data_IF_512624885412
#
_entry.id   IF_512624885412
#
_cell.length_a   1.000
_cell.length_b   1.000
_cell.length_c   1.000
_cell.angle_alpha   90.00
_cell.angle_beta   90.00
_cell.angle_gamma   90.00
#
_symmetry.space_group_name_H-M   'P 1'
#
loop_
_entity.id
_entity.type
_entity.pdbx_description
1 polymer ?
#
# COMPACT_ATOMS: atom_id res chain seq x y z
N UNK A 1 -17.94 6.14 5.01
CA UNK A 1 -17.44 6.95 4.08
C UNK A 1 -15.88 6.05 3.96
N UNK A 2 -15.12 5.30 4.77
CA UNK A 2 -14.00 4.55 5.33
C UNK A 2 -14.14 3.95 4.27
N UNK A 3 -15.18 2.79 3.74
CA UNK A 3 -15.40 1.74 2.73
C UNK A 3 -14.95 1.91 1.61
N UNK A 4 -15.67 3.07 1.17
CA UNK A 4 -14.72 4.10 -0.27
C UNK A 4 -13.37 3.75 -0.72
N UNK A 5 -12.90 4.65 0.55
CA UNK A 5 -11.50 4.95 0.27
C UNK A 5 -10.48 3.88 0.12
N UNK A 6 -10.84 2.68 0.80
CA UNK A 6 -10.60 1.39 0.62
C UNK A 6 -10.65 0.62 -0.37
N UNK A 7 -12.00 0.37 -1.03
CA UNK A 7 -11.96 0.16 -2.66
C UNK A 7 -11.68 1.04 -3.42
N UNK A 8 -12.13 2.30 -3.27
CA UNK A 8 -10.86 3.33 -4.36
C UNK A 8 -9.50 2.90 -4.51
N UNK A 9 -8.79 2.45 -3.23
CA UNK A 9 -7.40 2.40 -3.78
C UNK A 9 -7.20 0.79 -4.25
N UNK A 10 -8.28 0.24 -3.79
CA UNK A 10 -8.20 -1.52 -4.63
C UNK A 10 -8.90 -1.25 -5.87
N UNK A 11 -9.22 -0.61 -6.11
CA UNK A 11 -9.74 -0.61 -7.46
C UNK A 11 -9.08 -0.10 -8.38
N UNK A 12 -8.33 1.57 -8.08
CA UNK A 12 -6.99 2.01 -8.63
C UNK A 12 -5.79 0.98 -8.97
N UNK A 13 -5.41 0.07 -8.04
CA UNK A 13 -4.08 -1.13 -7.71
C UNK A 13 -4.39 -2.16 -8.63
N UNK A 14 -5.65 -2.35 -8.84
CA UNK A 14 -6.05 -3.24 -9.86
C UNK A 14 -6.33 -3.08 -11.26
N UNK A 15 -6.63 -1.79 -11.12
CA UNK A 15 -6.77 -1.75 -12.71
C UNK A 15 -5.83 -1.35 -13.13
N UNK A 16 -4.79 -0.03 -12.39
CA UNK A 16 -3.69 -0.19 -13.08
C UNK A 16 -2.26 -1.24 -12.60
N UNK A 17 -2.88 -2.46 -12.72
CA UNK A 17 -1.89 -3.09 -11.82
C UNK A 17 -0.63 -2.92 -12.95
N UNK A 18 -0.53 -2.98 -14.48
CA UNK A 18 1.08 -3.18 -15.26
C UNK A 18 1.60 -1.59 -15.24
N UNK A 19 1.20 -0.89 -14.88
CA UNK A 19 1.32 0.73 -15.07
C UNK A 19 1.32 1.90 -14.21
N UNK A 20 1.82 1.19 -12.73
CA UNK A 20 1.88 1.80 -11.01
C UNK A 20 3.38 2.40 -11.06
N UNK A 21 3.33 3.41 -10.73
CA UNK A 21 4.77 4.08 -10.37
C UNK A 21 5.28 3.68 -9.05
N UNK A 22 6.20 3.81 -8.27
CA UNK A 22 6.44 3.80 -6.97
C UNK A 22 5.83 4.64 -6.15
N UNK A 23 5.75 6.24 -6.89
CA UNK A 23 5.36 7.57 -5.98
C UNK A 23 3.64 7.22 -5.83
N UNK A 24 2.75 6.18 -6.98
CA UNK A 24 2.01 6.53 -6.99
C UNK A 24 1.37 5.20 -5.96
N UNK A 25 2.02 3.61 -5.36
CA UNK A 25 2.30 2.82 -4.76
C UNK A 25 1.98 3.30 -3.48
N UNK A 26 3.00 3.70 -3.29
CA UNK A 26 3.67 5.18 -1.87
C UNK A 26 2.61 5.73 -1.46
N UNK A 27 1.95 6.38 -2.50
CA UNK A 27 0.47 7.18 -2.08
C UNK A 27 -0.45 6.32 -1.71
N UNK A 28 -1.02 5.70 -2.36
CA UNK A 28 -2.40 4.91 -1.99
C UNK A 28 -2.17 4.03 -1.10
N UNK A 29 -0.80 3.25 -0.28
CA UNK A 29 -0.41 2.57 0.98
C UNK A 29 -0.89 3.70 2.38
N UNK A 30 -0.19 5.23 1.91
CA UNK A 30 0.07 6.17 3.03
C UNK A 30 -1.52 6.47 3.30
N UNK A 31 -2.48 6.65 2.17
CA UNK A 31 -3.83 6.96 2.29
C UNK A 31 -4.61 5.86 3.21
N UNK A 32 -4.07 4.77 3.02
CA UNK A 32 -4.84 3.06 3.77
C UNK A 32 -4.17 3.67 5.68
N UNK A 33 -3.24 4.69 5.43
CA UNK A 33 -2.38 4.34 7.04
C UNK A 33 -1.22 3.95 7.05
N UNK A 34 -0.75 3.22 6.39
CA UNK A 34 0.83 2.23 6.29
C UNK A 34 1.70 3.70 6.23
N UNK A 35 2.72 3.34 7.12
CA UNK A 35 3.81 4.53 6.81
C UNK A 35 5.16 3.53 5.64
N UNK A 36 5.33 3.81 5.01
CA UNK A 36 6.27 3.77 3.71
C UNK A 36 7.35 4.27 3.60
N UNK A 37 8.70 3.53 4.00
CA UNK A 37 9.98 3.78 4.37
C UNK A 37 11.14 3.27 3.14
N UNK A 38 12.01 4.04 3.23
CA UNK A 38 13.38 3.34 2.01
C UNK A 38 13.87 2.23 2.78
N UNK A 39 14.17 1.27 2.27
CA UNK A 39 14.91 0.42 2.59
C UNK A 39 16.75 0.46 2.37
N UNK A 40 17.02 -0.61 3.13
CA UNK A 40 18.90 -0.59 2.90
C UNK A 40 19.75 -0.49 1.50
N UNK A 41 18.35 -1.03 0.49
CA UNK A 41 18.89 -1.33 -0.84
C UNK A 41 18.11 -0.22 -1.89
N UNK A 42 19.42 0.39 -2.68
CA UNK A 42 18.33 1.64 -3.20
C UNK A 42 17.54 1.15 -4.31
N UNK A 43 16.40 1.79 -4.22
CA UNK A 43 14.89 1.89 -4.55
C UNK A 43 14.00 0.45 -4.04
N UNK A 44 14.58 -0.12 -3.06
CA UNK A 44 13.77 -0.85 -2.22
C UNK A 44 13.07 0.01 -1.11
N UNK A 45 11.40 -0.68 -1.08
CA UNK A 45 10.64 0.78 0.06
C UNK A 45 10.09 -0.66 0.67
N UNK A 46 9.56 -0.47 2.32
CA UNK A 46 9.47 -1.08 3.36
C UNK A 46 8.16 -0.77 3.82
N UNK A 47 7.41 -1.45 3.76
CA UNK A 47 5.79 -0.62 4.80
C UNK A 47 5.39 -1.73 5.98
N UNK A 48 4.70 -0.60 6.38
CA UNK A 48 4.28 -1.05 7.84
C UNK A 48 3.14 -0.37 8.19
N UNK A 49 2.00 -0.97 9.45
CA UNK A 49 1.31 -0.54 9.64
C UNK A 49 0.22 -0.69 11.08
N UNK A 50 0.42 0.26 11.88
CA UNK A 50 0.63 0.22 13.40
C UNK A 50 -0.65 -0.16 14.13
N UNK A 51 -1.83 -0.08 12.99
CA UNK A 51 -3.01 -0.51 13.36
C UNK A 51 -3.50 -2.17 12.96
N UNK A 52 -2.44 -2.49 12.27
CA UNK A 52 -2.58 -4.61 12.24
C UNK A 52 -1.75 -5.23 13.15
N UNK A 53 -2.89 -6.23 13.62
CA UNK A 53 -1.98 -7.12 14.56
C UNK A 53 -1.15 -8.04 14.71
N UNK A 54 -1.28 -8.67 13.26
CA UNK A 54 -0.38 -10.20 12.35
C UNK A 54 0.72 -9.45 11.02
N UNK A 55 0.18 -8.08 10.87
CA UNK A 55 1.46 -7.74 10.00
C UNK A 55 2.11 -7.26 10.33
N UNK A 56 4.14 -7.61 10.68
CA UNK A 56 4.85 -7.37 10.70
C UNK A 56 5.39 -5.88 9.42
N UNK A 57 5.64 -6.35 8.24
CA UNK A 57 5.91 -5.41 7.22
C UNK A 57 5.82 -5.99 5.69
N UNK A 58 5.56 -5.37 4.55
CA UNK A 58 5.56 -5.64 3.88
C UNK A 58 7.12 -4.86 2.68
N UNK A 59 6.92 -5.62 1.76
CA UNK A 59 8.17 -4.48 1.08
C UNK A 59 7.61 -4.70 -0.72
N UNK A 60 8.19 -3.95 -1.84
CA UNK A 60 8.04 -3.29 -3.19
C UNK A 60 9.70 -2.63 -3.50
N UNK A 61 9.83 -2.92 -4.89
CA UNK A 61 11.37 -2.73 -5.38
C UNK A 61 10.52 -1.41 -6.34
N UNK A 62 11.23 -0.52 -6.10
CA UNK A 62 10.84 0.62 -7.20
C UNK A 62 11.84 0.50 -8.50
N UNK A 63 12.75 -0.28 -8.54
CA UNK A 63 13.47 -0.29 -9.62
C UNK A 63 14.91 0.73 -9.41
N UNK A 64 15.21 0.92 -10.43
CA UNK A 64 16.42 1.65 -11.31
C UNK A 64 15.62 3.39 -11.93
N UNK A 65 16.00 4.38 -11.30
CA UNK A 65 15.93 5.48 -12.57
C UNK A 65 14.27 6.69 -11.26
N UNK A 66 14.29 7.52 -11.66
CA UNK A 66 13.10 8.62 -11.23
C UNK A 66 11.39 8.44 -11.33
N UNK A 67 11.28 7.57 -10.76
CA UNK A 67 9.85 6.86 -10.22
C UNK A 67 9.49 6.06 -11.63
N UNK A 68 10.60 4.91 -11.15
CA UNK A 68 10.11 3.79 -12.29
C UNK A 68 8.63 2.74 -11.99
N UNK A 69 8.02 2.30 -12.88
CA UNK A 69 7.31 1.13 -13.58
C UNK A 69 7.43 0.29 -12.18
N UNK A 70 6.60 -0.44 -11.70
CA UNK A 70 6.48 -1.38 -10.65
C UNK A 70 5.76 -2.49 -10.97
N UNK A 71 7.34 -4.14 -10.75
CA UNK A 71 7.03 -5.29 -11.35
C UNK A 71 5.33 -5.22 -10.83
N UNK A 72 3.98 -6.34 -11.65
CA UNK A 72 3.06 -6.47 -11.58
C UNK A 72 3.23 -7.25 -10.19
N UNK A 73 3.92 -8.25 -10.11
CA UNK A 73 4.16 -9.40 -8.79
C UNK A 73 4.22 -8.55 -7.44
N UNK A 74 4.79 -7.42 -7.10
CA UNK A 74 4.45 -6.29 -6.08
C UNK A 74 3.39 -5.99 -5.86
N UNK A 75 2.59 -5.48 -6.83
CA UNK A 75 1.16 -4.79 -7.00
C UNK A 75 0.17 -5.90 -6.45
N UNK A 76 0.65 -7.31 -7.39
CA UNK A 76 -0.72 -8.54 -6.26
C UNK A 76 -0.58 -8.94 -5.70
N UNK A 77 0.95 -8.82 -4.74
CA UNK A 77 1.43 -9.02 -3.28
C UNK A 77 0.88 -8.21 -2.20
N UNK A 78 0.67 -6.76 -3.01
CA UNK A 78 0.15 -5.50 -1.73
C UNK A 78 -1.41 -5.82 -1.81
N UNK A 79 -1.97 -6.07 -2.88
CA UNK A 79 -3.56 -6.02 -3.00
C UNK A 79 -4.00 -7.46 -2.25
N UNK A 80 -3.05 -8.28 -1.98
CA UNK A 80 -3.22 -10.08 -1.35
C UNK A 80 -3.17 -9.18 -0.13
N UNK A 81 -2.05 -8.16 0.51
CA UNK A 81 -1.93 -8.20 2.16
C UNK A 81 -3.14 -6.95 2.42
N UNK A 82 -3.30 -6.06 1.54
CA UNK A 82 -4.40 -5.00 1.68
C UNK A 82 -6.09 -5.88 2.03
N UNK A 83 -6.63 -7.09 1.13
CA UNK A 83 -7.22 -8.26 1.26
C UNK A 83 -7.29 -9.12 2.54
N UNK A 84 -6.21 -9.11 3.12
CA UNK A 84 -6.26 -10.48 4.49
C UNK A 84 -6.46 -9.46 5.57
N UNK A 85 -5.77 -8.12 5.38
CA UNK A 85 -6.18 -7.29 6.49
C UNK A 85 -7.21 -6.23 6.61
N UNK A 86 -8.53 -6.74 5.88
CA UNK A 86 -9.44 -5.67 4.83
C UNK A 86 -10.33 -4.61 6.15
N UNK A 87 -10.39 -5.77 7.29
CA UNK A 87 -10.91 -5.60 8.69
C UNK A 87 -10.47 -4.56 9.32
N UNK A 88 -9.07 -4.79 10.02
CA UNK A 88 -8.36 -4.33 10.27
C UNK A 88 -8.02 -2.78 9.70
N UNK A 89 -7.74 -2.78 8.19
CA UNK A 89 -7.58 -1.40 7.90
C UNK A 89 -8.91 -0.58 7.89
N UNK A 90 -10.08 -1.28 7.61
CA UNK A 90 -11.17 -0.09 7.97
C UNK A 90 -11.48 0.07 9.17
N UNK A 91 -11.17 -0.73 10.77
CA UNK A 91 -11.50 -0.35 11.68
C UNK A 91 -9.87 0.81 11.89
N UNK A 92 -9.20 0.80 11.41
CA UNK A 92 -8.25 2.04 11.60
C UNK A 92 -8.89 3.21 10.63
N UNK A 93 -9.15 3.04 9.72
CA UNK A 93 -10.06 4.11 8.87
C UNK A 93 -10.91 5.16 9.89
N UNK A 94 -11.37 4.47 10.33
CA UNK A 94 -13.13 4.63 10.73
C UNK A 94 -12.21 5.57 12.56
N UNK A 95 -11.71 4.98 13.03
CA UNK A 95 -11.08 5.83 14.39
C UNK A 95 -10.29 6.76 13.93
N UNK A 96 -9.86 6.90 12.80
CA UNK A 96 -8.80 8.21 12.48
C UNK A 96 -9.83 9.32 11.77
N UNK A 97 -10.98 9.08 11.48
CA UNK A 97 -11.98 10.07 11.05
C UNK A 97 -13.31 10.74 12.01
N UNK A 98 -12.83 10.02 12.93
CA UNK A 98 -13.35 10.39 14.02
C UNK A 98 -13.05 11.50 14.89
N UNK A 99 -11.36 12.12 14.43
CA UNK A 99 -10.55 13.20 15.12
C UNK A 99 -10.59 14.05 14.06
#
# INVERSE_FOLDING_TARGET
MTTNLFDQVVGELSSAKCNIRCDDLTRELTRLGFDVREGKRGGHRVFVHGGLSDFTSGSFNCGHGRNPEIKPAYITNVLRILHVHKAEILTYLEKRNVH
#
